data_IF_027157895887
#
_entry.id   IF_027157895887
#
_cell.length_a   1.000
_cell.length_b   1.000
_cell.length_c   1.000
_cell.angle_alpha   90.00
_cell.angle_beta   90.00
_cell.angle_gamma   90.00
#
_symmetry.space_group_name_H-M   'P 1'
#
loop_
_entity.id
_entity.type
_entity.pdbx_description
1 polymer ?
#
# COMPACT_ATOMS: atom_id res chain seq x y z
N UNK A 1 -10.58 -44.54 -31.04
CA UNK A 1 -9.37 -44.72 -31.94
C UNK A 1 -9.92 -45.45 -33.28
N UNK A 2 -9.60 -44.72 -34.38
CA UNK A 2 -9.78 -44.92 -35.49
C UNK A 2 -8.79 -46.30 -35.56
N UNK A 3 -8.66 -47.44 -35.99
CA UNK A 3 -7.70 -48.37 -35.99
C UNK A 3 -6.95 -47.68 -37.33
N UNK A 4 -7.33 -46.83 -38.54
CA UNK A 4 -6.80 -46.13 -39.14
C UNK A 4 -5.95 -45.16 -39.40
N UNK A 5 -6.25 -44.42 -37.89
CA UNK A 5 -5.64 -42.97 -37.57
C UNK A 5 -4.46 -43.54 -37.81
N UNK A 6 -3.19 -42.66 -38.52
CA UNK A 6 -1.43 -42.78 -38.64
C UNK A 6 -1.20 -42.50 -37.01
N UNK A 7 -1.45 -42.13 -36.33
CA UNK A 7 -1.24 -41.77 -34.89
C UNK A 7 -1.40 -42.92 -33.98
N UNK A 8 -2.29 -43.79 -33.81
CA UNK A 8 -2.84 -45.32 -33.31
C UNK A 8 -1.59 -45.83 -32.66
N UNK A 9 -0.61 -45.77 -33.25
CA UNK A 9 0.65 -46.29 -32.72
C UNK A 9 1.80 -45.58 -31.82
N UNK A 10 1.18 -43.97 -31.91
CA UNK A 10 2.34 -43.21 -30.94
C UNK A 10 2.05 -42.90 -29.63
N UNK A 11 2.65 -43.49 -28.91
CA UNK A 11 2.92 -43.31 -27.04
C UNK A 11 3.74 -41.67 -26.24
N UNK A 12 3.57 -41.52 -25.46
CA UNK A 12 3.80 -40.61 -24.70
C UNK A 12 5.50 -39.93 -24.87
N UNK A 13 5.93 -41.67 -24.76
CA UNK A 13 7.20 -41.80 -24.35
C UNK A 13 8.20 -41.65 -25.49
N UNK A 14 7.42 -41.43 -26.96
CA UNK A 14 7.91 -41.27 -28.04
C UNK A 14 8.36 -39.61 -28.39
N UNK A 15 7.88 -38.77 -27.78
CA UNK A 15 7.83 -37.41 -27.30
C UNK A 15 9.28 -36.72 -26.91
N UNK A 16 9.67 -36.34 -27.57
CA UNK A 16 10.76 -35.19 -26.83
C UNK A 16 10.63 -33.74 -27.28
N UNK A 17 10.66 -33.16 -25.74
CA UNK A 17 10.06 -32.21 -25.67
C UNK A 17 11.57 -31.07 -25.92
N UNK A 18 12.12 -31.77 -25.58
CA UNK A 18 13.67 -30.36 -26.04
C UNK A 18 13.90 -30.56 -27.83
N UNK A 19 13.36 -31.34 -28.93
CA UNK A 19 13.14 -31.13 -30.40
C UNK A 19 12.97 -29.91 -30.59
N UNK A 20 11.66 -29.26 -29.94
CA UNK A 20 10.79 -28.33 -30.40
C UNK A 20 10.81 -27.78 -29.33
N UNK A 21 11.14 -26.58 -28.34
CA UNK A 21 10.46 -26.27 -27.71
C UNK A 21 8.95 -25.06 -27.57
N UNK A 22 9.57 -24.37 -28.76
CA UNK A 22 8.09 -23.75 -29.08
C UNK A 22 6.83 -24.31 -29.32
N UNK A 23 6.81 -25.42 -30.09
CA UNK A 23 5.98 -26.68 -29.85
C UNK A 23 5.40 -27.01 -28.34
N UNK A 24 6.20 -27.39 -28.03
CA UNK A 24 6.06 -28.52 -26.65
C UNK A 24 5.52 -27.06 -26.17
N UNK A 25 6.12 -26.03 -25.70
CA UNK A 25 5.70 -24.86 -24.71
C UNK A 25 3.99 -24.12 -25.05
N UNK A 26 4.36 -24.61 -26.55
CA UNK A 26 2.58 -23.55 -27.02
C UNK A 26 1.28 -24.80 -26.40
N UNK A 27 1.61 -26.28 -27.12
CA UNK A 27 1.00 -26.88 -26.45
C UNK A 27 0.28 -27.08 -24.99
N UNK A 28 1.57 -27.17 -24.33
CA UNK A 28 1.32 -27.27 -22.87
C UNK A 28 0.78 -26.25 -22.17
N UNK A 29 1.27 -24.71 -23.12
CA UNK A 29 0.23 -23.89 -22.09
C UNK A 29 -1.44 -24.02 -22.70
N UNK A 30 -1.57 -23.94 -23.53
CA UNK A 30 -2.98 -24.73 -24.02
C UNK A 30 -3.24 -26.26 -23.02
N UNK A 31 -3.10 -26.61 -23.21
CA UNK A 31 -3.47 -27.92 -22.14
C UNK A 31 -4.21 -27.51 -20.69
N UNK A 32 -3.52 -26.46 -20.17
CA UNK A 32 -3.16 -25.69 -18.92
C UNK A 32 -4.31 -24.97 -18.77
N UNK A 33 -4.52 -24.33 -19.87
CA UNK A 33 -6.03 -22.87 -20.23
C UNK A 33 -7.40 -23.57 -20.36
N UNK A 34 -6.72 -24.75 -21.05
CA UNK A 34 -8.08 -25.64 -21.35
C UNK A 34 -8.86 -26.18 -20.32
N UNK A 35 -7.55 -26.30 -19.19
CA UNK A 35 -7.98 -27.09 -17.82
C UNK A 35 -9.36 -27.09 -17.47
N UNK A 36 -10.63 -27.62 -17.44
CA UNK A 36 -12.04 -27.26 -16.83
C UNK A 36 -12.86 -27.00 -18.27
N UNK A 37 -12.38 -26.81 -19.53
CA UNK A 37 -13.45 -27.04 -20.63
C UNK A 37 -12.68 -27.93 -21.64
N UNK A 38 -13.29 -29.30 -21.12
CA UNK A 38 -12.54 -30.51 -21.89
C UNK A 38 -12.72 -30.48 -23.64
N UNK A 39 -13.28 -29.65 -24.15
CA UNK A 39 -14.15 -29.49 -25.39
C UNK A 39 -12.80 -28.70 -26.41
N UNK A 40 -11.71 -27.80 -25.47
CA UNK A 40 -11.38 -26.71 -26.33
C UNK A 40 -9.73 -27.59 -26.47
N UNK A 41 -9.52 -28.02 -27.03
CA UNK A 41 -8.16 -28.23 -27.54
C UNK A 41 -7.46 -27.70 -28.65
N UNK A 42 -6.80 -27.24 -28.93
CA UNK A 42 -6.22 -26.27 -30.12
C UNK A 42 -5.55 -27.35 -31.10
N UNK A 43 -6.40 -27.86 -32.05
CA UNK A 43 -5.80 -28.51 -32.92
C UNK A 43 -4.64 -28.63 -33.55
N UNK A 44 -4.52 -26.83 -34.00
CA UNK A 44 -3.27 -26.57 -34.92
C UNK A 44 -1.97 -26.87 -33.55
N UNK A 45 -1.84 -26.15 -32.14
CA UNK A 45 -0.97 -26.34 -31.61
C UNK A 45 -0.52 -27.93 -30.97
N UNK A 46 -1.78 -28.73 -31.08
CA UNK A 46 -1.71 -30.36 -30.42
C UNK A 46 -0.77 -31.04 -32.08
N UNK A 47 -1.21 -30.21 -33.07
CA UNK A 47 -0.73 -31.24 -33.97
C UNK A 47 0.70 -30.53 -34.36
N UNK A 48 1.32 -29.54 -34.26
CA UNK A 48 2.60 -29.06 -33.90
C UNK A 48 3.50 -29.70 -33.10
N UNK A 49 3.05 -30.08 -31.76
CA UNK A 49 3.98 -30.73 -30.91
C UNK A 49 3.56 -32.18 -31.52
N UNK A 50 3.07 -32.43 -32.04
CA UNK A 50 3.10 -33.88 -32.86
C UNK A 50 3.82 -33.94 -33.93
N UNK A 51 3.98 -33.35 -34.60
CA UNK A 51 4.78 -33.19 -35.80
C UNK A 51 5.97 -32.85 -35.23
N UNK A 52 6.32 -32.05 -34.19
CA UNK A 52 8.39 -31.34 -34.09
C UNK A 52 8.51 -31.89 -33.21
N UNK A 53 7.21 -32.52 -31.99
CA UNK A 53 8.07 -33.39 -30.86
C UNK A 53 8.75 -34.96 -30.94
N UNK A 54 7.83 -35.74 -31.69
CA UNK A 54 7.46 -36.57 -31.98
C UNK A 54 9.43 -37.40 -32.31
N UNK A 55 10.01 -38.38 -32.20
CA UNK A 55 10.90 -39.37 -32.72
C UNK A 55 10.77 -40.22 -33.79
N UNK A 56 9.80 -40.11 -34.45
CA UNK A 56 8.49 -41.08 -35.55
C UNK A 56 8.53 -39.66 -36.49
N UNK A 57 9.00 -39.87 -38.23
CA UNK A 57 8.23 -39.13 -38.84
C UNK A 57 6.97 -39.54 -39.63
N UNK A 58 5.86 -38.76 -38.94
CA UNK A 58 3.96 -39.10 -39.40
C UNK A 58 3.94 -38.66 -40.14
N UNK A 59 3.81 -38.84 -41.55
CA UNK A 59 3.66 -38.23 -42.84
C UNK A 59 1.96 -38.19 -43.03
N UNK A 60 1.74 -36.88 -43.19
CA UNK A 60 0.06 -36.91 -43.93
C UNK A 60 -1.17 -37.19 -42.95
N UNK A 61 -1.22 -37.10 -41.71
CA UNK A 61 -2.09 -36.50 -40.78
C UNK A 61 -3.06 -35.61 -40.79
N UNK A 62 -3.81 -35.36 -40.53
CA UNK A 62 -5.01 -34.07 -40.67
C UNK A 62 -5.22 -34.06 -39.19
N UNK A 63 -5.72 -32.72 -38.51
CA UNK A 63 -5.95 -32.06 -37.36
C UNK A 63 -6.87 -32.83 -36.62
N UNK A 64 -8.09 -33.35 -37.31
CA UNK A 64 -8.91 -34.66 -37.15
C UNK A 64 -8.09 -35.73 -36.40
N UNK A 65 -7.43 -36.51 -37.03
CA UNK A 65 -6.77 -37.43 -36.06
C UNK A 65 -6.04 -37.04 -35.15
N UNK A 66 -5.27 -35.77 -35.56
CA UNK A 66 -4.47 -35.39 -34.04
C UNK A 66 -5.83 -35.05 -32.97
N UNK A 67 -6.64 -34.92 -32.98
CA UNK A 67 -7.85 -34.93 -31.82
C UNK A 67 -8.34 -36.02 -31.35
N UNK A 68 -8.30 -36.92 -32.55
CA UNK A 68 -8.78 -38.51 -31.91
C UNK A 68 -7.99 -38.94 -31.52
N UNK A 69 -6.23 -38.82 -31.59
CA UNK A 69 -5.73 -39.01 -30.64
C UNK A 69 -5.05 -38.75 -29.42
N UNK A 70 -5.52 -37.42 -29.39
CA UNK A 70 -5.33 -37.24 -28.05
C UNK A 70 -6.59 -37.38 -27.05
N UNK A 71 -7.51 -37.40 -27.65
CA UNK A 71 -9.06 -37.96 -26.71
C UNK A 71 -8.73 -39.06 -26.39
N UNK A 72 -8.06 -40.19 -27.36
CA UNK A 72 -7.95 -41.89 -26.93
C UNK A 72 -6.89 -41.64 -26.19
N UNK A 73 -5.59 -40.96 -25.82
CA UNK A 73 -4.78 -40.64 -24.45
C UNK A 73 -5.45 -40.50 -23.51
N UNK A 74 -6.11 -39.82 -23.61
CA UNK A 74 -6.93 -38.85 -22.36
C UNK A 74 -7.90 -40.19 -21.27
N UNK A 75 -8.68 -40.45 -22.49
CA UNK A 75 -9.58 -41.98 -22.18
C UNK A 75 -8.72 -42.70 -21.11
N UNK A 76 -7.24 -43.24 -21.60
CA UNK A 76 -6.50 -44.39 -20.72
C UNK A 76 -6.26 -43.70 -19.53
N UNK A 77 -6.19 -42.73 -18.91
CA UNK A 77 -5.65 -41.99 -17.45
C UNK A 77 -4.54 -41.81 -18.02
N UNK A 78 -3.41 -41.79 -19.12
CA UNK A 78 -2.53 -41.29 -19.17
C UNK A 78 -2.32 -39.72 -19.25
N UNK A 79 -3.34 -38.66 -18.90
CA UNK A 79 -3.57 -37.37 -18.64
C UNK A 79 -2.93 -37.07 -17.67
N UNK A 80 -3.40 -37.88 -16.31
CA UNK A 80 -2.47 -37.75 -15.13
C UNK A 80 -1.23 -37.82 -15.20
N UNK A 81 -0.41 -38.92 -15.98
CA UNK A 81 0.97 -38.83 -16.58
C UNK A 81 1.40 -38.05 -17.07
N UNK A 82 0.44 -37.15 -18.04
CA UNK A 82 0.82 -36.35 -18.88
C UNK A 82 0.97 -34.99 -18.14
N UNK A 83 0.22 -34.59 -17.73
CA UNK A 83 1.23 -33.39 -16.02
C UNK A 83 2.26 -33.82 -15.40
N UNK A 84 2.53 -34.50 -15.09
CA UNK A 84 3.73 -35.31 -14.31
C UNK A 84 4.72 -35.44 -14.99
N UNK A 85 4.10 -36.08 -16.38
CA UNK A 85 5.56 -35.89 -17.42
C UNK A 85 6.04 -34.53 -18.03
N UNK A 86 5.08 -33.97 -18.33
CA UNK A 86 5.05 -32.75 -18.43
C UNK A 86 6.12 -31.86 -17.09
N UNK A 87 5.43 -32.00 -15.94
CA UNK A 87 6.71 -31.25 -14.71
C UNK A 87 8.08 -32.54 -14.53
N UNK A 88 7.71 -33.17 -14.73
CA UNK A 88 9.48 -34.00 -14.84
C UNK A 88 10.08 -33.48 -16.42
N UNK A 89 9.72 -33.61 -17.30
CA UNK A 89 10.32 -33.27 -18.17
C UNK A 89 10.39 -31.57 -18.67
N UNK A 90 9.88 -30.99 -17.98
CA UNK A 90 10.06 -29.34 -18.01
C UNK A 90 11.46 -29.10 -16.82
N UNK A 91 12.08 -29.76 -16.23
CA UNK A 91 13.45 -29.36 -15.57
C UNK A 91 14.38 -28.87 -16.66
N UNK A 92 14.04 -28.85 -18.20
CA UNK A 92 15.15 -29.04 -19.52
C UNK A 92 14.75 -27.45 -19.39
N UNK A 93 15.51 -27.39 -21.50
CA UNK A 93 15.85 -25.85 -21.37
C UNK A 93 14.77 -25.02 -22.01
N UNK A 94 13.54 -26.09 -22.28
CA UNK A 94 12.21 -25.10 -23.12
C UNK A 94 11.45 -24.43 -21.97
N UNK A 95 11.74 -24.37 -20.87
CA UNK A 95 10.60 -23.81 -20.02
C UNK A 95 10.53 -22.40 -20.08
N UNK A 96 11.63 -21.69 -20.77
CA UNK A 96 11.12 -20.16 -21.09
C UNK A 96 10.21 -20.19 -21.71
N UNK A 97 10.21 -20.87 -23.46
CA UNK A 97 9.28 -20.92 -24.33
C UNK A 97 7.48 -21.66 -23.97
N UNK A 98 7.76 -22.55 -22.68
CA UNK A 98 6.44 -22.62 -22.26
C UNK A 98 6.05 -20.96 -21.48
N UNK A 99 6.56 -20.83 -20.93
CA UNK A 99 6.23 -19.67 -19.91
C UNK A 99 6.21 -18.48 -21.26
N UNK A 100 6.84 -18.03 -22.37
CA UNK A 100 6.35 -16.89 -22.71
C UNK A 100 5.13 -17.40 -24.07
N UNK A 101 4.92 -18.49 -23.93
CA UNK A 101 2.98 -18.97 -24.62
C UNK A 101 1.94 -19.37 -23.51
N UNK A 102 2.31 -18.97 -22.39
CA UNK A 102 1.29 -19.08 -21.37
C UNK A 102 0.53 -17.76 -21.24
N UNK A 103 -0.82 -17.67 -21.58
CA UNK A 103 -1.41 -16.38 -21.63
C UNK A 103 -1.14 -16.01 -20.32
N UNK A 104 -0.61 -15.00 -19.66
CA UNK A 104 -0.48 -14.52 -18.60
C UNK A 104 -1.58 -13.25 -18.50
N UNK A 105 -2.77 -13.59 -17.82
CA UNK A 105 -4.14 -12.63 -17.86
C UNK A 105 -3.22 -12.06 -16.44
N UNK A 106 -2.83 -10.79 -16.10
CA UNK A 106 -2.01 -9.95 -15.21
C UNK A 106 -3.77 -8.94 -15.15
N UNK A 107 -3.31 -8.99 -13.51
CA UNK A 107 -4.59 -8.17 -12.95
C UNK A 107 -3.78 -6.87 -12.83
N UNK A 108 -4.66 -5.92 -14.31
CA UNK A 108 -3.95 -4.30 -13.94
C UNK A 108 -4.67 -3.73 -12.66
N UNK A 109 -5.70 -3.92 -11.72
CA UNK A 109 -6.31 -3.49 -10.83
C UNK A 109 -5.16 -3.61 -9.20
N UNK A 110 -4.35 -4.83 -9.65
CA UNK A 110 -3.38 -5.30 -8.51
C UNK A 110 -2.26 -4.81 -9.05
N UNK A 111 -1.87 -5.06 -10.41
CA UNK A 111 -0.49 -4.60 -10.58
C UNK A 111 -0.08 -3.93 -11.20
N UNK A 112 -1.05 -3.10 -12.47
CA UNK A 112 -0.82 -2.33 -13.27
C UNK A 112 -0.10 -1.16 -12.76
N UNK A 113 0.60 -0.34 -13.87
CA UNK A 113 1.30 0.42 -13.53
C UNK A 113 0.83 2.01 -12.86
N UNK A 114 -0.25 2.19 -12.75
CA UNK A 114 -0.85 3.08 -11.65
C UNK A 114 -1.08 3.04 -10.27
N UNK A 115 -1.48 1.13 -9.90
CA UNK A 115 -1.15 0.28 -8.74
C UNK A 115 0.14 0.71 -8.08
N UNK A 116 1.04 -0.13 -9.42
CA UNK A 116 2.98 0.26 -8.83
C UNK A 116 2.97 1.32 -8.79
N UNK A 117 2.77 2.53 -8.87
CA UNK A 117 3.18 3.90 -8.63
C UNK A 117 2.48 4.33 -7.65
N UNK A 118 1.30 4.09 -7.36
CA UNK A 118 0.30 4.16 -6.24
C UNK A 118 1.39 3.70 -4.55
N UNK A 119 1.60 2.39 -4.59
CA UNK A 119 2.02 1.45 -3.97
C UNK A 119 3.52 2.34 -3.29
N UNK A 120 4.17 2.70 -4.80
CA UNK A 120 5.60 3.37 -4.29
C UNK A 120 5.54 4.75 -3.95
N UNK A 121 4.52 5.59 -4.13
CA UNK A 121 4.16 6.82 -3.53
C UNK A 121 3.53 6.60 -2.54
N UNK A 122 2.78 5.91 -1.61
CA UNK A 122 2.45 5.89 -0.43
C UNK A 122 4.00 5.75 0.49
N UNK A 123 4.65 4.59 -0.01
CA UNK A 123 5.93 4.04 0.70
C UNK A 123 6.88 5.36 0.78
N UNK A 124 7.22 6.00 -0.42
CA UNK A 124 8.10 7.26 0.28
C UNK A 124 7.46 8.43 0.94
N UNK A 125 5.85 8.50 1.07
CA UNK A 125 5.36 9.28 2.04
C UNK A 125 5.29 8.55 3.31
N UNK A 126 5.25 7.17 3.50
CA UNK A 126 5.64 7.02 5.05
C UNK A 126 7.34 7.46 5.57
N UNK A 127 7.61 7.02 4.38
CA UNK A 127 9.05 6.93 4.86
C UNK A 127 9.39 8.53 4.94
N UNK A 128 8.91 9.06 4.52
CA UNK A 128 9.43 10.96 4.99
C UNK A 128 8.23 11.26 5.88
N UNK A 129 6.97 11.01 6.05
CA UNK A 129 6.71 10.81 7.91
C UNK A 129 7.87 10.61 8.66
N UNK A 130 7.82 9.35 9.04
CA UNK A 130 8.63 8.43 9.89
C UNK A 130 10.39 9.42 9.58
N UNK A 131 11.02 10.44 8.71
CA UNK A 131 11.93 10.64 8.83
C UNK A 131 11.89 12.00 9.77
N UNK A 132 11.22 12.92 9.43
CA UNK A 132 10.52 14.63 9.85
C UNK A 132 10.39 13.69 11.48
N UNK A 133 9.39 13.11 11.81
CA UNK A 133 9.63 12.53 13.18
C UNK A 133 10.26 12.08 13.70
N UNK A 134 11.27 11.65 13.58
CA UNK A 134 12.80 11.18 13.94
C UNK A 134 13.46 12.17 14.17
N UNK A 135 13.60 13.07 13.15
CA UNK A 135 14.23 14.17 12.94
C UNK A 135 13.42 15.40 14.17
N UNK A 136 12.11 15.50 14.36
CA UNK A 136 11.55 16.23 15.51
C UNK A 136 11.99 15.91 16.63
N UNK A 137 12.34 14.23 16.78
CA UNK A 137 12.62 13.82 18.30
C UNK A 137 14.17 14.13 18.43
N UNK A 138 14.95 14.01 17.67
CA UNK A 138 16.15 14.32 17.72
C UNK A 138 16.37 15.79 17.99
N UNK A 139 15.63 16.67 17.10
CA UNK A 139 15.56 18.23 17.59
C UNK A 139 15.09 18.58 19.44
N UNK A 140 13.77 17.80 19.86
CA UNK A 140 13.68 17.69 21.14
C UNK A 140 14.33 17.67 21.77
N UNK A 141 15.43 16.69 21.78
CA UNK A 141 16.42 16.04 22.74
C UNK A 141 17.49 16.85 22.53
N UNK A 142 17.99 17.68 21.63
CA UNK A 142 19.04 19.07 21.73
C UNK A 142 18.22 20.12 22.24
N UNK A 143 17.32 20.36 22.41
CA UNK A 143 16.68 21.87 22.44
C UNK A 143 16.42 21.71 24.09
N UNK A 144 16.03 20.67 25.01
CA UNK A 144 15.90 21.00 26.56
C UNK A 144 16.36 21.90 27.25
N UNK A 145 17.11 22.70 26.95
CA UNK A 145 17.71 23.65 27.43
C UNK A 145 17.03 25.05 27.12
N UNK A 146 16.43 25.44 25.99
CA UNK A 146 15.88 26.63 25.87
C UNK A 146 14.35 26.55 24.99
N UNK A 147 13.53 26.57 25.64
CA UNK A 147 11.88 26.70 25.16
C UNK A 147 11.85 27.85 23.89
N UNK A 148 12.35 28.17 23.12
CA UNK A 148 12.27 28.50 21.70
C UNK A 148 10.62 27.56 21.50
N UNK A 149 9.71 28.45 21.35
CA UNK A 149 8.03 27.89 20.68
C UNK A 149 8.06 26.67 19.46
N UNK A 150 7.73 26.19 19.50
CA UNK A 150 7.37 25.03 18.62
C UNK A 150 7.45 25.43 17.27
N UNK A 151 8.31 25.36 16.21
CA UNK A 151 8.57 25.98 15.04
C UNK A 151 7.40 24.78 14.01
N UNK A 152 6.94 26.90 13.36
CA UNK A 152 5.43 26.70 12.77
C UNK A 152 5.10 25.52 11.97
N UNK A 153 6.16 25.15 11.11
CA UNK A 153 5.81 23.93 10.22
C UNK A 153 5.61 22.47 10.49
N UNK A 154 5.51 22.10 11.79
CA UNK A 154 5.13 20.73 12.36
C UNK A 154 3.56 21.12 12.32
N UNK A 155 2.79 22.06 12.74
CA UNK A 155 1.64 21.60 12.96
C UNK A 155 1.22 21.33 11.28
N UNK A 156 2.02 22.06 9.64
CA UNK A 156 1.05 21.19 8.54
C UNK A 156 1.58 19.86 8.50
N UNK A 157 2.81 19.51 9.27
CA UNK A 157 3.15 17.77 8.78
C UNK A 157 2.03 17.19 9.93
N UNK A 158 2.10 17.39 10.74
CA UNK A 158 1.09 16.83 12.10
C UNK A 158 -0.37 16.62 11.41
N UNK A 159 -0.86 17.88 10.47
CA UNK A 159 -2.28 17.98 9.90
C UNK A 159 -2.38 17.11 8.29
N UNK A 160 -0.98 16.67 7.62
CA UNK A 160 -1.23 16.32 6.20
C UNK A 160 -1.20 14.90 6.95
N UNK A 161 -0.39 13.98 7.60
CA UNK A 161 -0.02 13.10 8.45
C UNK A 161 -2.02 12.49 8.82
N UNK A 162 -2.63 13.20 9.63
CA UNK A 162 -3.69 12.77 10.03
C UNK A 162 -4.64 12.57 8.67
N UNK A 163 -4.56 13.13 7.67
CA UNK A 163 -5.49 13.16 6.51
C UNK A 163 -4.55 11.82 5.76
N UNK A 164 -3.32 12.16 5.34
CA UNK A 164 -2.62 10.62 5.30
C UNK A 164 -2.97 9.11 5.31
N UNK A 165 -2.99 9.11 7.24
CA UNK A 165 -3.48 7.77 7.79
C UNK A 165 -4.35 7.69 7.21
N UNK A 166 -5.64 8.46 7.47
CA UNK A 166 -6.83 8.25 7.28
C UNK A 166 -7.61 7.59 5.62
N UNK A 167 -6.45 8.26 4.86
CA UNK A 167 -6.33 7.76 3.32
C UNK A 167 -5.62 6.54 3.25
N UNK A 168 -4.37 6.25 4.07
CA UNK A 168 -3.56 5.08 3.85
C UNK A 168 -4.71 3.52 4.09
N UNK A 169 -5.72 4.22 5.14
CA UNK A 169 -6.38 2.85 5.69
C UNK A 169 -7.48 2.62 4.68
N UNK A 170 -8.10 3.62 4.50
CA UNK A 170 -8.66 3.36 3.39
C UNK A 170 -7.98 2.68 2.13
N UNK A 171 -7.34 3.40 1.46
CA UNK A 171 -6.17 2.52 0.02
C UNK A 171 -6.36 1.02 0.92
N UNK A 172 -5.33 0.82 2.18
CA UNK A 172 -5.14 -0.54 2.47
C UNK A 172 -5.96 -1.62 2.26
N UNK A 173 -7.53 -0.92 3.31
CA UNK A 173 -8.61 -1.79 3.00
C UNK A 173 -9.27 -2.35 1.64
N UNK A 174 -9.14 -1.20 0.87
CA UNK A 174 -9.50 -1.36 -0.36
C UNK A 174 -8.97 -2.75 -1.34
N UNK A 175 -7.79 -2.08 -1.28
CA UNK A 175 -6.48 -3.64 -1.90
C UNK A 175 -6.61 -4.61 -1.19
N UNK A 176 -7.26 -4.67 -0.46
CA UNK A 176 -7.32 -6.41 0.94
C UNK A 176 -8.57 -6.68 0.00
N UNK A 177 -9.59 -5.91 0.60
CA UNK A 177 -11.19 -6.33 -0.40
C UNK A 177 -10.79 -6.70 -2.00
N UNK A 178 -10.18 -6.20 -2.64
CA UNK A 178 -9.74 -6.38 -4.06
C UNK A 178 -9.19 -7.45 -4.04
N UNK A 179 -8.26 -7.88 -3.31
CA UNK A 179 -7.33 -8.83 -3.08
C UNK A 179 -7.94 -10.22 -3.07
N UNK A 180 -8.74 -10.37 -1.80
CA UNK A 180 -9.72 -11.42 -1.51
C UNK A 180 -10.38 -11.72 -2.61
N UNK A 181 -11.92 -10.76 -3.04
CA UNK A 181 -12.65 -10.59 -4.23
C UNK A 181 -11.70 -11.34 -5.46
N UNK A 182 -10.71 -10.75 -5.81
CA UNK A 182 -9.90 -11.67 -6.91
C UNK A 182 -9.54 -12.77 -6.66
N UNK A 183 -9.02 -13.31 -5.92
CA UNK A 183 -9.08 -14.94 -5.22
C UNK A 183 -10.19 -15.58 -5.23
N UNK A 184 -11.27 -15.23 -5.09
CA UNK A 184 -12.46 -16.03 -5.25
C UNK A 184 -13.39 -15.96 -6.34
N UNK A 185 -12.92 -15.09 -7.28
CA UNK A 185 -13.71 -14.86 -9.02
C UNK A 185 -12.27 -15.45 -10.11
N UNK A 186 -11.30 -15.91 -9.64
CA UNK A 186 -10.06 -15.72 -10.37
C UNK A 186 -9.54 -17.33 -10.51
N UNK A 187 -10.29 -18.19 -9.64
CA UNK A 187 -9.33 -19.54 -8.99
C UNK A 187 -9.62 -20.32 -10.50
N UNK A 188 -8.75 -20.79 -11.18
CA UNK A 188 -8.55 -21.54 -12.05
C UNK A 188 -8.48 -20.89 -13.45
N UNK A 189 -8.41 -19.48 -13.09
CA UNK A 189 -8.20 -18.73 -14.38
C UNK A 189 -6.38 -18.47 -14.70
N UNK A 190 -5.76 -18.84 -15.92
CA UNK A 190 -4.62 -18.44 -16.20
C UNK A 190 -4.05 -16.85 -15.73
N UNK A 191 -2.74 -16.88 -15.31
CA UNK A 191 -2.07 -15.98 -14.03
C UNK A 191 -2.78 -16.00 -12.81
N UNK A 192 -3.51 -16.91 -12.29
CA UNK A 192 -3.94 -17.11 -10.94
C UNK A 192 -2.93 -16.91 -10.05
N UNK A 193 -1.92 -17.51 -10.04
CA UNK A 193 -0.94 -18.07 -9.22
C UNK A 193 -0.06 -16.87 -9.28
N UNK A 194 0.59 -15.75 -10.08
CA UNK A 194 0.83 -14.99 -10.31
C UNK A 194 0.30 -13.44 -9.81
N UNK A 195 -1.10 -13.44 -9.40
CA UNK A 195 -1.76 -12.38 -9.14
C UNK A 195 -2.40 -12.80 -7.69
N UNK A 196 -2.32 -14.07 -7.18
CA UNK A 196 -1.91 -14.36 -5.99
C UNK A 196 -0.95 -13.56 -5.19
N UNK A 197 0.39 -14.03 -5.91
CA UNK A 197 1.51 -13.52 -5.27
C UNK A 197 1.44 -11.93 -5.58
N UNK A 198 1.26 -11.49 -6.44
CA UNK A 198 1.29 -9.97 -6.26
C UNK A 198 0.36 -9.49 -4.92
N UNK A 199 -0.88 -10.60 -4.98
CA UNK A 199 -1.73 -9.83 -3.82
C UNK A 199 -1.59 -9.49 -2.52
N UNK A 200 -0.91 -11.17 -2.46
CA UNK A 200 0.08 -11.51 -1.08
C UNK A 200 0.74 -10.55 -0.97
N UNK A 201 2.36 -9.68 -1.99
CA UNK A 201 3.01 -8.69 -1.69
C UNK A 201 2.26 -7.38 -1.35
N UNK A 202 1.08 -7.34 -2.07
CA UNK A 202 0.30 -5.93 -1.66
C UNK A 202 -0.22 -6.08 -0.29
N UNK A 203 -0.74 -7.01 -0.31
CA UNK A 203 -1.11 -7.15 1.20
C UNK A 203 -0.67 -7.04 2.55
N UNK A 204 1.16 -7.79 2.22
CA UNK A 204 2.17 -7.32 3.15
C UNK A 204 2.24 -6.26 3.23
N UNK A 205 2.57 -5.39 2.28
CA UNK A 205 2.80 -3.81 1.89
C UNK A 205 2.17 -3.07 3.00
N UNK A 206 0.50 -3.40 2.69
CA UNK A 206 -0.65 -2.33 3.31
C UNK A 206 -0.28 -2.74 4.73
N UNK A 207 0.00 -4.36 5.33
CA UNK A 207 0.18 -4.45 6.81
C UNK A 207 1.44 -3.46 7.25
N UNK A 208 2.51 -3.45 6.35
CA UNK A 208 3.97 -2.63 6.97
C UNK A 208 3.83 -1.17 7.07
N UNK A 209 2.79 -0.67 6.31
CA UNK A 209 2.58 0.86 5.83
C UNK A 209 1.92 0.77 7.48
N UNK A 210 0.85 0.11 7.98
CA UNK A 210 0.52 0.28 9.38
C UNK A 210 1.25 0.34 10.48
N UNK A 211 1.95 -0.81 10.46
CA UNK A 211 2.96 -1.12 11.49
C UNK A 211 3.66 -0.05 11.44
N UNK A 212 4.21 0.75 10.62
CA UNK A 212 5.21 2.34 10.38
C UNK A 212 4.12 3.76 11.04
N UNK A 213 2.70 3.40 10.44
CA UNK A 213 2.01 4.85 10.46
C UNK A 213 1.34 5.12 12.17
N UNK A 214 0.71 3.51 12.58
CA UNK A 214 0.36 3.68 14.44
C UNK A 214 0.78 4.64 15.05
N UNK A 215 2.31 4.07 15.41
CA UNK A 215 3.14 4.76 16.46
C UNK A 215 3.11 6.42 16.08
N UNK A 216 3.53 7.17 14.94
CA UNK A 216 3.03 8.32 14.38
C UNK A 216 2.38 9.18 14.75
N UNK A 217 0.57 8.27 14.19
CA UNK A 217 -0.42 8.80 14.67
C UNK A 217 -0.82 8.70 16.38
N UNK A 218 -0.17 8.29 17.31
CA UNK A 218 -0.33 8.31 18.29
C UNK A 218 0.38 9.61 19.26
N UNK A 219 1.57 10.18 18.66
CA UNK A 219 2.16 10.77 18.42
C UNK A 219 1.82 12.59 18.66
N UNK A 220 0.83 12.67 17.50
CA UNK A 220 0.19 13.68 16.93
C UNK A 220 -1.25 14.11 18.01
N UNK A 221 -1.57 13.07 18.67
CA UNK A 221 -3.00 13.21 19.45
C UNK A 221 -2.43 12.94 20.82
N UNK A 222 -2.30 14.90 21.42
CA UNK A 222 -1.84 14.77 22.67
C UNK A 222 -3.06 14.67 23.65
N UNK A 223 -4.24 14.92 22.87
CA UNK A 223 -5.24 15.57 23.82
C UNK A 223 -6.63 15.11 23.91
N UNK A 224 -6.79 14.46 22.79
CA UNK A 224 -8.57 13.47 22.36
C UNK A 224 -8.65 12.25 22.94
N UNK A 225 -9.70 12.01 23.78
CA UNK A 225 -10.24 10.46 24.26
C UNK A 225 -9.30 9.67 23.22
N UNK A 226 -8.01 9.28 23.47
CA UNK A 226 -7.61 8.10 22.57
C UNK A 226 -8.57 6.63 22.53
N UNK A 227 -9.12 6.46 23.69
CA UNK A 227 -9.50 5.27 23.90
C UNK A 227 -10.72 5.06 22.78
N UNK A 228 -11.73 6.07 22.86
CA UNK A 228 -12.95 6.27 21.74
C UNK A 228 -12.48 5.89 20.65
N UNK A 229 -11.40 6.56 19.58
CA UNK A 229 -10.68 6.15 18.54
C UNK A 229 -10.17 5.06 17.96
N UNK A 230 -9.55 4.47 19.13
CA UNK A 230 -8.96 3.40 18.98
C UNK A 230 -9.95 1.94 18.67
N UNK A 231 -11.25 2.17 18.83
CA UNK A 231 -11.91 1.23 18.88
C UNK A 231 -12.11 0.23 17.48
N UNK A 232 -12.71 1.23 16.71
CA UNK A 232 -12.94 0.91 15.42
C UNK A 232 -11.49 0.55 14.35
N UNK A 233 -10.32 0.89 14.85
CA UNK A 233 -8.91 0.77 14.21
C UNK A 233 -8.46 -0.66 14.84
N UNK A 234 -8.73 -0.78 16.31
CA UNK A 234 -8.51 -2.40 16.78
C UNK A 234 -9.16 -3.18 16.08
N UNK A 235 -10.66 -3.35 15.51
CA UNK A 235 -11.61 -3.55 14.75
C UNK A 235 -11.17 -3.94 13.27
N UNK A 236 -11.01 -3.07 12.88
CA UNK A 236 -10.29 -3.06 11.81
C UNK A 236 -9.04 -3.84 11.44
N UNK A 237 -8.08 -3.44 12.48
CA UNK A 237 -6.79 -4.31 12.84
C UNK A 237 -6.73 -5.74 12.90
N UNK A 238 -7.94 -5.87 13.85
CA UNK A 238 -8.34 -7.58 13.91
C UNK A 238 -8.95 -8.38 12.82
N UNK A 239 -9.72 -7.43 11.71
CA UNK A 239 -10.60 -8.15 10.93
C UNK A 239 -9.13 -7.91 9.92
N UNK A 240 -8.49 -7.12 9.48
CA UNK A 240 -7.53 -7.38 9.21
C UNK A 240 -6.63 -8.53 9.23
N UNK A 241 -5.99 -8.69 10.25
CA UNK A 241 -5.49 -9.98 10.74
C UNK A 241 -6.11 -11.30 10.62
N UNK A 242 -7.29 -10.95 10.90
CA UNK A 242 -8.20 -12.44 10.02
C UNK A 242 -7.85 -12.71 8.60
N UNK A 243 -8.23 -11.78 8.03
CA UNK A 243 -8.57 -12.05 6.33
C UNK A 243 -7.55 -12.56 6.01
N UNK A 244 -6.05 -11.70 6.82
CA UNK A 244 -4.82 -12.59 6.36
C UNK A 244 -4.67 -13.77 6.72
N UNK A 245 -4.96 -13.92 8.11
CA UNK A 245 -4.77 -15.65 8.24
C UNK A 245 -5.69 -16.57 7.57
N UNK A 246 -6.49 -15.97 6.87
CA UNK A 246 -7.52 -16.66 6.35
C UNK A 246 -6.44 -17.01 4.96
N UNK A 247 -6.28 -15.93 4.54
CA UNK A 247 -5.59 -15.51 2.90
C UNK A 247 -4.43 -16.54 2.82
N UNK A 248 -4.06 -16.84 4.15
CA UNK A 248 -2.43 -17.32 4.11
C UNK A 248 -2.67 -18.75 4.53
N UNK A 249 -3.64 -19.24 4.75
CA UNK A 249 -3.71 -20.69 5.53
C UNK A 249 -3.81 -21.93 4.29
N UNK A 250 -4.02 -21.17 3.22
CA UNK A 250 -4.35 -22.47 1.68
C UNK A 250 -3.35 -22.35 0.84
N UNK A 251 -2.49 -21.22 0.70
CA UNK A 251 -1.30 -20.25 -0.31
C UNK A 251 -0.79 -21.22 -0.47
N UNK A 252 0.13 -21.88 0.73
CA UNK A 252 1.54 -22.80 0.66
C UNK A 252 1.00 -24.11 -0.47
N UNK A 253 -0.41 -24.72 -0.42
CA UNK A 253 -0.85 -26.04 -1.14
C UNK A 253 -1.68 -25.63 -2.57
N UNK A 254 -2.02 -24.32 -2.95
CA UNK A 254 -2.09 -23.75 -4.34
C UNK A 254 -1.13 -23.27 -4.93
N UNK A 255 -0.05 -22.81 -4.21
CA UNK A 255 0.90 -22.16 -4.92
C UNK A 255 2.17 -23.45 -5.61
N UNK A 256 1.76 -24.64 -4.72
CA UNK A 256 2.25 -25.93 -4.60
C UNK A 256 1.89 -27.29 -5.59
N UNK A 257 0.99 -26.76 -6.12
CA UNK A 257 0.05 -27.15 -7.50
C UNK A 257 0.24 -27.01 -8.56
N UNK A 258 0.33 -25.44 -8.76
CA UNK A 258 0.41 -24.82 -10.24
C UNK A 258 1.66 -24.94 -10.84
N UNK A 259 1.38 -25.47 -12.03
CA UNK A 259 2.48 -25.66 -13.49
C UNK A 259 2.83 -23.93 -13.69
N UNK A 260 2.02 -22.81 -13.11
CA UNK A 260 2.69 -22.25 -13.26
C UNK A 260 3.89 -21.03 -12.38
N UNK A 261 3.77 -21.55 -11.42
CA UNK A 261 5.54 -21.31 -10.55
C UNK A 261 6.59 -21.33 -11.14
N UNK A 262 6.70 -22.41 -11.97
CA UNK A 262 8.25 -22.80 -12.34
C UNK A 262 8.43 -21.55 -13.18
N UNK A 263 7.57 -21.06 -14.03
CA UNK A 263 7.67 -19.87 -14.65
C UNK A 263 7.78 -18.79 -13.59
N UNK A 264 7.98 -18.44 -12.65
CA UNK A 264 8.21 -17.62 -11.55
C UNK A 264 9.65 -17.21 -11.36
N UNK A 265 10.36 -15.90 -11.75
CA UNK A 265 11.53 -16.12 -11.80
C UNK A 265 12.47 -16.15 -10.83
N UNK A 266 12.03 -16.11 -9.63
CA UNK A 266 12.68 -16.48 -8.42
C UNK A 266 12.35 -17.76 -7.44
N UNK A 267 11.37 -18.74 -8.28
CA UNK A 267 11.07 -19.98 -7.16
C UNK A 267 12.23 -21.27 -7.09
N UNK A 268 13.44 -20.93 -8.10
CA UNK A 268 14.44 -21.72 -7.89
C UNK A 268 15.46 -21.20 -6.49
N UNK A 269 15.31 -20.29 -6.21
CA UNK A 269 16.31 -19.45 -5.48
C UNK A 269 15.44 -19.31 -4.16
N UNK A 270 14.43 -19.19 -4.33
CA UNK A 270 13.28 -19.11 -2.84
C UNK A 270 13.03 -20.18 -2.28
N UNK A 271 13.23 -21.52 -3.01
CA UNK A 271 12.97 -22.63 -2.48
C UNK A 271 13.86 -23.80 -1.48
N UNK A 272 15.10 -23.03 -2.24
CA UNK A 272 16.46 -23.51 -1.38
C UNK A 272 17.01 -23.24 -0.23
N UNK A 273 16.64 -21.57 -0.43
CA UNK A 273 16.87 -21.23 0.97
C UNK A 273 16.11 -20.78 2.06
N UNK A 274 14.98 -20.93 2.13
CA UNK A 274 13.99 -20.70 3.25
C UNK A 274 13.63 -19.46 3.17
N UNK A 275 13.71 -18.39 2.44
CA UNK A 275 13.29 -17.59 2.29
C UNK A 275 11.53 -17.30 2.29
N UNK A 276 11.13 -18.01 1.57
CA UNK A 276 9.67 -17.82 1.47
C UNK A 276 9.13 -18.38 2.94
N UNK A 277 9.78 -19.50 3.75
CA UNK A 277 8.94 -19.66 5.29
C UNK A 277 9.46 -18.67 6.07
N UNK A 278 10.43 -17.81 5.90
CA UNK A 278 10.69 -16.91 6.56
C UNK A 278 9.73 -15.73 6.32
N UNK A 279 9.39 -15.89 5.10
CA UNK A 279 8.32 -14.26 4.79
C UNK A 279 6.83 -14.83 5.30
N UNK A 280 6.44 -16.22 5.13
CA UNK A 280 4.96 -16.03 5.47
C UNK A 280 4.81 -16.82 6.55
N UNK A 281 6.11 -16.80 7.68
CA UNK A 281 6.35 -17.22 9.09
C UNK A 281 6.65 -15.72 9.97
N UNK A 282 7.69 -15.16 9.45
CA UNK A 282 8.05 -13.76 10.23
C UNK A 282 6.29 -12.73 9.73
N UNK A 283 5.90 -12.62 8.91
CA UNK A 283 5.50 -11.36 8.34
C UNK A 283 3.77 -11.84 9.54
N UNK A 284 3.11 -12.57 10.19
CA UNK A 284 2.69 -12.95 11.00
C UNK A 284 3.06 -12.50 12.43
N UNK A 285 4.17 -12.80 12.60
CA UNK A 285 4.68 -12.93 14.20
C UNK A 285 5.05 -11.65 13.80
N UNK A 286 5.49 -10.28 12.56
CA UNK A 286 5.83 -9.23 12.82
C UNK A 286 4.82 -8.67 13.10
N UNK A 287 2.88 -9.06 12.76
CA UNK A 287 1.98 -8.66 13.29
C UNK A 287 1.45 -8.92 14.00
N UNK A 288 1.36 -9.97 15.07
CA UNK A 288 0.99 -10.56 16.22
C UNK A 288 2.18 -9.58 17.25
N UNK A 289 2.97 -9.24 17.33
CA UNK A 289 3.93 -8.46 18.20
C UNK A 289 3.63 -6.93 17.95
N UNK A 290 3.27 -6.50 17.33
CA UNK A 290 3.14 -4.68 17.56
C UNK A 290 2.15 -4.52 17.92
N UNK A 291 0.69 -5.25 17.55
CA UNK A 291 -0.82 -5.36 17.81
C UNK A 291 -0.98 -5.92 19.67
N UNK A 292 0.02 -7.06 19.53
CA UNK A 292 -0.18 -7.01 21.14
C UNK A 292 0.49 -6.02 22.17
N UNK A 293 1.67 -5.55 21.87
CA UNK A 293 2.91 -4.79 22.36
C UNK A 293 1.98 -3.76 22.47
N UNK A 294 1.23 -3.01 21.55
CA UNK A 294 0.49 -1.67 21.09
C UNK A 294 -0.87 -1.75 22.17
N UNK A 295 -1.25 -2.99 22.18
CA UNK A 295 -2.19 -2.94 23.50
C UNK A 295 -2.16 -3.33 24.93
N UNK A 296 -1.09 -3.98 25.02
CA UNK A 296 -0.26 -3.82 25.94
C UNK A 296 0.37 -2.51 26.46
N UNK A 297 0.65 -1.51 25.71
CA UNK A 297 1.03 -0.88 25.92
C UNK A 297 0.24 0.57 25.99
N UNK A 298 -1.37 0.20 25.61
CA UNK A 298 -2.35 1.29 25.72
C UNK A 298 -3.01 1.11 27.11
N UNK A 299 -2.89 -0.31 27.53
CA UNK A 299 -3.57 -1.29 28.64
C UNK A 299 -2.81 -0.60 29.94
N UNK A 300 -1.39 -1.01 30.01
CA UNK A 300 -0.94 0.28 30.55
C UNK A 300 -0.56 1.66 30.51
N UNK A 301 -1.05 2.68 30.06
CA UNK A 301 -0.57 3.91 30.24
C UNK A 301 -0.87 4.32 31.03
N UNK A 302 -1.64 3.90 32.23
CA UNK A 302 -1.84 4.86 33.24
C UNK A 302 -0.49 4.28 34.62
N UNK A 303 0.17 3.31 33.68
CA UNK A 303 1.34 2.69 34.67
C UNK A 303 2.86 3.10 34.09
N UNK A 304 2.47 3.58 32.69
CA UNK A 304 3.60 4.06 31.92
C UNK A 304 3.95 5.58 31.38
N UNK A 305 3.85 6.55 32.67
CA UNK A 305 3.90 7.57 32.63
C UNK A 305 5.39 7.97 32.91
N UNK A 306 6.04 6.72 33.85
CA UNK A 306 7.33 6.83 34.35
C UNK A 306 8.40 5.97 33.19
N UNK A 307 7.91 5.34 32.17
CA UNK A 307 8.70 4.89 31.18
C UNK A 307 8.86 5.91 29.72
N UNK A 308 7.58 6.75 29.75
CA UNK A 308 8.00 7.61 28.47
C UNK A 308 8.67 9.05 29.49
N UNK A 309 9.10 9.14 30.85
CA UNK A 309 9.75 10.22 31.32
C UNK A 309 11.31 9.39 30.55
N UNK A 310 11.21 8.24 30.67
CA UNK A 310 12.86 7.52 30.51
C UNK A 310 13.42 7.39 29.20
N UNK A 311 12.37 8.38 28.15
CA UNK A 311 13.10 8.33 26.94
C UNK A 311 12.64 7.22 26.11
N UNK A 312 12.34 6.13 26.66
CA UNK A 312 11.91 4.70 26.20
C UNK A 312 10.93 4.59 25.15
N UNK A 313 10.04 5.48 24.93
CA UNK A 313 9.12 5.76 24.42
C UNK A 313 9.25 5.89 22.39
N UNK A 314 10.40 6.43 22.89
CA UNK A 314 11.08 6.86 21.49
C UNK A 314 11.95 5.73 20.51
N UNK A 315 12.32 5.06 21.65
CA UNK A 315 13.17 3.89 21.51
C UNK A 315 11.92 2.97 20.45
N UNK A 316 11.14 2.31 21.53
CA UNK A 316 10.13 1.33 21.25
C UNK A 316 9.58 2.00 20.36
N UNK A 317 8.99 3.00 19.73
CA UNK A 317 8.53 3.61 18.25
C UNK A 317 9.14 3.23 16.91
N UNK A 318 10.56 3.62 17.09
CA UNK A 318 11.60 3.38 16.43
C UNK A 318 11.86 1.37 15.96
N UNK A 319 11.79 0.74 16.94
CA UNK A 319 11.61 -0.58 17.08
C UNK A 319 10.78 -1.42 16.66
N UNK A 320 9.71 -0.88 16.57
CA UNK A 320 8.31 -0.86 15.57
C UNK A 320 8.31 -0.36 13.72
N UNK A 321 8.67 0.84 14.18
CA UNK A 321 8.72 1.79 12.92
C UNK A 321 9.51 0.63 11.81
N UNK A 322 10.89 1.02 12.30
CA UNK A 322 12.08 0.08 11.17
C UNK A 322 11.78 -1.08 10.82
N UNK A 323 11.31 -2.51 11.45
CA UNK A 323 10.88 -3.20 10.86
C UNK A 323 9.88 -3.24 9.67
N UNK A 324 8.81 -2.79 10.02
CA UNK A 324 8.03 -2.43 9.24
C UNK A 324 8.49 -1.21 7.61
N UNK A 325 9.47 -0.47 8.03
CA UNK A 325 10.19 0.33 6.82
C UNK A 325 10.54 -1.03 6.00
N UNK A 326 11.55 -1.81 6.51
CA UNK A 326 12.33 -2.51 5.47
C UNK A 326 11.70 -3.43 5.09
N UNK A 327 10.77 -3.96 5.51
CA UNK A 327 9.40 -4.74 5.34
C UNK A 327 8.51 -4.41 4.12
N UNK A 328 8.12 -2.88 4.17
CA UNK A 328 7.55 -2.24 2.80
C UNK A 328 8.22 -2.29 1.79
N UNK A 329 9.53 -1.56 1.96
CA UNK A 329 10.47 -1.62 1.19
C UNK A 329 10.79 -2.79 0.15
N UNK A 330 11.19 -4.16 1.00
CA UNK A 330 11.46 -5.01 0.53
C UNK A 330 9.85 -5.68 -0.32
N UNK A 331 9.01 -5.51 0.23
CA UNK A 331 7.79 -5.81 -0.56
C UNK A 331 7.38 -5.51 -2.17
N UNK A 332 8.04 -4.07 -1.73
CA UNK A 332 8.06 -3.49 -3.02
C UNK A 332 8.83 -3.88 -4.21
N UNK A 333 10.53 -4.29 -3.82
CA UNK A 333 10.87 -5.04 -4.60
C UNK A 333 10.99 -6.00 -5.45
N UNK A 334 10.25 -6.95 -4.95
CA UNK A 334 9.57 -8.11 -4.75
C UNK A 334 8.58 -8.04 -6.00
N UNK A 335 7.90 -7.15 -6.10
CA UNK A 335 6.74 -6.82 -6.32
C UNK A 335 6.79 -6.33 -7.54
N UNK A 336 8.09 -5.17 -7.67
CA UNK A 336 8.62 -4.77 -8.77
C UNK A 336 9.18 -5.45 -9.55
N UNK A 337 10.49 -6.64 -9.16
CA UNK A 337 10.57 -7.76 -10.00
C UNK A 337 9.61 -8.96 -10.35
N UNK A 338 8.32 -9.23 -9.85
CA UNK A 338 7.85 -9.61 -10.08
C UNK A 338 6.91 -9.39 -11.19
N UNK A 339 6.67 -7.95 -11.28
CA UNK A 339 5.68 -7.60 -12.70
C UNK A 339 6.66 -6.86 -13.47
N UNK A 340 7.69 -7.17 -13.48
CA UNK A 340 8.81 -6.95 -14.51
C UNK A 340 8.44 -8.41 -15.02
N UNK A 341 9.12 -9.31 -14.94
CA UNK A 341 9.00 -10.91 -15.52
C UNK A 341 7.65 -11.33 -15.86
N UNK A 342 6.21 -11.00 -15.47
CA UNK A 342 5.57 -10.95 -15.79
C UNK A 342 5.15 -10.48 -17.27
N UNK A 343 5.54 -8.74 -17.18
CA UNK A 343 5.92 -8.10 -18.87
C UNK A 343 6.80 -8.85 -19.81
N UNK A 344 7.52 -9.13 -18.99
CA UNK A 344 8.99 -9.96 -20.04
C UNK A 344 8.16 -11.42 -20.89
N UNK A 345 7.55 -12.06 -19.91
CA UNK A 345 6.65 -13.15 -20.50
C UNK A 345 5.54 -12.91 -21.15
N UNK A 346 4.49 -11.90 -20.73
CA UNK A 346 3.31 -11.75 -21.49
C UNK A 346 3.43 -10.95 -22.88
N UNK A 347 4.42 -10.05 -22.93
CA UNK A 347 5.09 -9.64 -24.03
C UNK A 347 3.97 -8.60 -24.46
N UNK A 348 3.47 -7.72 -25.81
CA UNK A 348 3.10 -6.50 -25.87
C UNK A 348 1.34 -6.88 -25.79
N UNK A 349 0.76 -7.74 -25.06
CA UNK A 349 -0.39 -8.27 -25.40
C UNK A 349 -1.06 -7.60 -23.32
N UNK A 350 -0.01 -7.74 -22.76
CA UNK A 350 0.02 -7.40 -21.23
C UNK A 350 -0.84 -5.98 -21.02
N UNK A 351 -2.44 -6.29 -20.51
CA UNK A 351 -3.50 -5.22 -20.04
C UNK A 351 -2.62 -4.26 -18.68
N UNK A 352 -1.16 -4.60 -18.10
CA UNK A 352 -0.69 -3.89 -17.34
C UNK A 352 -0.11 -3.15 -17.81
N UNK A 353 0.36 -2.88 -18.72
CA UNK A 353 1.20 -1.58 -19.35
C UNK A 353 0.52 -0.84 -19.50
N UNK A 354 -1.11 -0.96 -19.79
CA UNK A 354 -1.80 0.73 -19.91
C UNK A 354 -2.26 1.46 -18.59
N UNK A 355 -2.14 2.92 -18.85
CA UNK A 355 -2.74 3.52 -17.31
C UNK A 355 -5.01 3.51 -17.84
N UNK A 356 -5.31 2.82 -17.37
CA UNK A 356 -6.73 2.63 -16.43
C UNK A 356 -7.49 4.07 -15.69
N UNK A 357 -8.08 4.36 -15.68
CA UNK A 357 -9.18 5.39 -15.06
C UNK A 357 -8.84 5.28 -13.58
N UNK A 358 -9.47 3.69 -13.19
CA UNK A 358 -8.96 3.26 -11.83
C UNK A 358 -7.51 3.53 -11.21
N UNK A 359 -6.46 3.39 -12.12
CA UNK A 359 -5.25 3.46 -11.87
C UNK A 359 -4.63 5.18 -11.33
N UNK A 360 -5.14 5.75 -12.60
CA UNK A 360 -5.03 7.41 -12.19
C UNK A 360 -6.22 7.93 -10.91
N UNK A 361 -6.85 7.55 -10.34
CA UNK A 361 -8.45 7.28 -9.58
C UNK A 361 -7.13 7.42 -8.21
N UNK A 362 -6.50 6.53 -7.88
CA UNK A 362 -5.62 5.40 -6.99
C UNK A 362 -4.58 6.89 -6.80
N UNK A 363 -3.76 7.40 -7.80
CA UNK A 363 -2.92 7.98 -7.54
C UNK A 363 -2.93 9.58 -7.51
N UNK A 364 -4.34 9.92 -7.58
CA UNK A 364 -5.08 11.49 -7.26
C UNK A 364 -5.65 11.15 -5.77
N UNK A 365 -6.03 9.87 -5.16
CA UNK A 365 -6.28 9.80 -4.05
C UNK A 365 -5.29 10.38 -3.23
N UNK A 366 -4.00 10.66 -3.18
CA UNK A 366 -3.26 11.45 -2.00
C UNK A 366 -3.19 12.62 -2.35
N UNK A 367 -3.90 13.40 -3.48
CA UNK A 367 -4.07 14.99 -3.68
C UNK A 367 -4.58 15.65 -2.27
N UNK A 368 -5.73 15.07 -1.54
CA UNK A 368 -6.24 15.54 -0.37
C UNK A 368 -4.96 16.27 0.79
N UNK A 369 -4.45 14.76 0.49
CA UNK A 369 -3.02 15.34 1.79
C UNK A 369 -2.19 16.03 1.31
N UNK A 370 -1.59 16.76 0.12
CA UNK A 370 -0.85 17.51 -0.60
C UNK A 370 -1.62 19.08 -0.09
N UNK A 371 -2.98 18.95 -0.73
CA UNK A 371 -3.97 20.19 -0.44
C UNK A 371 -3.80 20.73 0.84
N UNK A 372 -3.72 19.34 1.81
CA UNK A 372 -4.38 20.28 3.50
C UNK A 372 -2.58 20.69 3.76
N UNK A 373 -1.54 20.11 3.76
CA UNK A 373 0.11 20.18 3.70
C UNK A 373 0.12 21.75 3.73
N UNK A 374 -0.36 21.94 1.93
CA UNK A 374 0.22 23.43 1.26
C UNK A 374 -1.02 24.62 2.14
N UNK A 375 -1.96 24.14 2.86
CA UNK A 375 -2.88 25.05 2.90
C UNK A 375 -2.79 25.55 4.57
N UNK A 376 -2.10 24.35 5.73
CA UNK A 376 -1.64 24.54 6.59
C UNK A 376 -0.09 25.28 6.92
N UNK A 377 0.80 24.94 5.72
CA UNK A 377 1.73 25.69 5.62
C UNK A 377 1.87 27.13 5.32
N UNK A 378 0.87 27.82 4.13
CA UNK A 378 1.07 28.94 3.94
C UNK A 378 0.09 29.46 5.22
N UNK A 379 -0.57 28.81 5.79
CA UNK A 379 -1.28 29.90 6.99
C UNK A 379 -0.12 30.24 8.40
N UNK A 380 0.43 29.22 8.40
CA UNK A 380 1.76 28.69 9.45
C UNK A 380 2.74 30.09 8.74
N UNK A 381 2.63 30.52 7.55
CA UNK A 381 3.59 31.23 6.93
C UNK A 381 3.56 32.67 7.31
N UNK A 382 1.88 33.21 6.77
CA UNK A 382 1.38 34.22 7.34
C UNK A 382 0.79 34.85 8.83
N UNK A 383 0.90 33.77 9.49
CA UNK A 383 0.90 34.12 10.56
C UNK A 383 2.40 34.58 11.54
N UNK A 384 3.71 33.94 10.60
CA UNK A 384 4.97 34.58 11.14
C UNK A 384 5.11 36.08 10.33
N UNK A 385 4.50 36.09 8.74
CA UNK A 385 4.58 37.54 8.75
C UNK A 385 4.06 38.44 9.28
N UNK A 386 2.51 38.00 10.11
CA UNK A 386 2.24 39.11 10.77
C UNK A 386 2.44 39.56 12.18
N UNK A 387 3.07 38.25 12.68
CA UNK A 387 3.66 38.15 13.89
C UNK A 387 4.72 39.29 13.81
N UNK A 388 5.76 39.12 12.88
CA UNK A 388 7.34 39.77 12.87
C UNK A 388 6.90 41.90 12.39
N UNK A 389 5.82 41.83 12.03
CA UNK A 389 5.40 43.09 11.37
C UNK A 389 4.48 43.21 12.71
N UNK A 390 3.93 43.09 13.55
CA UNK A 390 2.78 42.92 15.03
C UNK A 390 4.44 43.39 15.75
N UNK A 391 5.79 42.42 16.04
CA UNK A 391 7.17 43.09 16.79
C UNK A 391 7.96 44.38 16.22
N UNK A 392 7.87 44.66 14.74
CA UNK A 392 8.29 45.51 14.46
C UNK A 392 7.00 46.76 14.31
N UNK A 393 6.06 46.89 14.59
CA UNK A 393 4.97 47.90 14.93
C UNK A 393 5.33 48.35 16.40
N UNK A 394 5.70 47.43 17.54
CA UNK A 394 5.73 47.57 18.74
C UNK A 394 7.26 48.10 19.04
N UNK A 395 8.26 48.16 18.22
CA UNK A 395 9.60 48.48 18.01
C UNK A 395 9.65 49.82 17.63
N UNK A 396 8.80 50.62 16.11
CA UNK A 396 8.72 51.66 16.26
C UNK A 396 7.97 52.82 17.02
N UNK A 397 6.79 51.86 17.59
CA UNK A 397 6.21 52.74 18.48
C UNK A 397 6.59 52.89 19.79
N UNK A 398 8.21 51.59 20.34
CA UNK A 398 9.28 52.27 21.12
C UNK A 398 10.19 53.33 20.93
N UNK A 399 10.39 53.18 19.78
CA UNK A 399 11.29 54.53 19.45
C UNK A 399 10.81 55.88 19.42
N UNK A 400 9.32 55.91 18.44
CA UNK A 400 8.43 56.76 18.85
C UNK A 400 8.08 57.29 19.93
N UNK A 401 8.41 56.42 20.96
CA UNK A 401 7.90 57.03 22.19
C UNK A 401 9.03 57.96 23.00
N UNK A 402 10.35 56.98 22.87
CA UNK A 402 11.52 57.52 23.00
C UNK A 402 11.80 59.10 22.61
N UNK A 403 11.83 58.83 21.39
CA UNK A 403 11.68 60.25 20.42
C UNK A 403 11.11 61.62 21.16
N UNK A 404 9.72 60.99 21.99
CA UNK A 404 8.79 62.33 22.25
C UNK A 404 9.20 62.95 23.01
N UNK A 405 9.70 61.69 23.95
CA UNK A 405 10.08 62.03 25.54
C UNK A 405 11.35 63.07 25.46
N UNK A 406 12.35 62.85 24.58
CA UNK A 406 13.45 63.69 24.35
C UNK A 406 13.28 64.80 24.02
N UNK A 407 13.03 66.20 25.09
CA UNK A 407 13.15 67.69 24.85
C UNK A 407 13.92 67.85 23.54
N UNK A 408 15.39 67.42 23.49
CA UNK A 408 16.24 68.10 22.74
C UNK A 408 15.58 67.27 20.57
N UNK A 409 14.95 66.13 20.70
CA UNK A 409 14.72 65.68 19.66
C UNK A 409 13.39 66.39 18.79
N UNK A 410 12.81 66.92 19.46
CA UNK A 410 11.22 68.05 19.44
C UNK A 410 11.72 69.07 18.40
N UNK A 411 12.59 69.72 18.41
CA UNK A 411 13.11 70.30 17.51
C UNK A 411 13.43 69.77 15.62
N UNK A 412 14.14 68.60 15.87
CA UNK A 412 14.50 68.02 14.48
C UNK A 412 13.06 67.06 13.85
N UNK A 413 12.30 66.90 14.68
CA UNK A 413 10.73 66.33 14.06
C UNK A 413 10.04 67.20 13.44
N UNK A 414 10.30 68.79 13.96
CA UNK A 414 9.23 69.63 12.87
C UNK A 414 9.99 69.91 11.73
N UNK A 415 10.96 69.08 11.36
CA UNK A 415 11.93 69.20 10.39
C UNK A 415 11.17 67.51 9.29
N UNK A 416 10.86 66.85 9.91
CA UNK A 416 10.67 65.87 9.61
C UNK A 416 8.96 65.60 8.96
N UNK A 417 8.43 66.43 8.72
CA UNK A 417 6.50 66.67 8.39
C UNK A 417 6.45 66.05 7.48
N UNK A 418 7.00 65.88 5.98
CA UNK A 418 7.27 65.67 4.65
C UNK A 418 7.04 63.96 4.39
N UNK A 419 7.87 63.54 5.62
CA UNK A 419 7.86 61.94 5.51
C UNK A 419 6.33 61.49 5.54
N UNK A 420 5.84 60.43 4.59
CA UNK A 420 4.84 60.29 4.48
C UNK A 420 4.40 58.79 5.40
N UNK A 421 4.76 58.98 6.65
CA UNK A 421 4.45 57.89 8.13
C UNK A 421 2.52 57.31 7.97
N UNK A 422 1.79 58.41 7.81
CA UNK A 422 0.82 58.02 7.78
C UNK A 422 0.03 57.10 6.75
N UNK A 423 0.79 56.98 5.51
CA UNK A 423 0.13 56.11 4.43
C UNK A 423 0.54 54.67 4.82
N UNK A 424 1.79 54.03 5.60
CA UNK A 424 2.10 53.26 6.28
C UNK A 424 1.05 52.68 7.24
N UNK A 425 1.24 53.60 8.61
CA UNK A 425 -0.47 53.50 9.36
C UNK A 425 -1.47 53.08 9.30
N UNK A 426 -1.99 53.23 7.80
CA UNK A 426 -2.85 53.18 7.04
C UNK A 426 -3.52 52.44 6.50
N UNK A 427 -2.20 51.49 5.91
CA UNK A 427 -1.94 50.34 5.47
C UNK A 427 -2.08 49.40 6.51
N UNK A 428 -1.61 49.33 7.62
CA UNK A 428 -1.46 48.23 8.44
C UNK A 428 -2.65 48.11 9.76
N UNK A 429 -3.72 49.41 9.65
CA UNK A 429 -5.14 49.27 10.46
C UNK A 429 -5.69 48.63 9.62
N UNK A 430 -5.56 48.60 7.78
CA UNK A 430 -6.91 47.94 6.74
C UNK A 430 -6.31 46.23 7.06
N UNK A 431 -5.03 46.47 7.06
CA UNK A 431 -4.47 44.73 7.09
C UNK A 431 -4.97 43.85 8.84
N UNK A 432 -5.28 44.97 9.55
CA UNK A 432 -6.01 44.61 11.22
C UNK A 432 -8.04 44.36 10.93
N UNK A 433 -8.61 44.88 10.19
CA UNK A 433 -9.57 44.89 9.89
C UNK A 433 -10.63 43.67 8.85
N UNK A 434 -9.41 42.72 7.87
CA UNK A 434 -10.10 42.08 7.17
C UNK A 434 -10.80 40.74 8.23
N UNK A 435 -11.76 40.23 8.20
CA UNK A 435 -12.38 39.64 9.09
C UNK A 435 -11.24 38.03 9.47
N UNK A 436 -11.46 38.28 10.37
CA UNK A 436 -10.81 36.19 10.69
C UNK A 436 -12.26 35.55 10.37
N UNK A 437 -11.66 35.24 9.45
CA UNK A 437 -12.12 33.67 9.04
C UNK A 437 -11.64 32.59 9.99
N UNK A 438 -12.05 32.52 10.99
CA UNK A 438 -12.27 30.93 11.80
C UNK A 438 -12.71 30.34 10.43
N UNK A 439 -11.98 29.11 10.83
CA UNK A 439 -12.08 27.76 9.53
C UNK A 439 -13.80 27.27 10.18
N UNK A 440 -14.62 26.90 8.97
CA UNK A 440 -16.05 26.58 9.77
C UNK A 440 -16.15 25.29 10.74
N UNK A 441 -16.11 26.11 12.01
CA UNK A 441 -16.91 24.47 12.95
C UNK A 441 -17.56 23.98 12.06
N UNK A 442 -17.32 22.87 11.71
CA UNK A 442 -18.38 21.86 11.16
C UNK A 442 -19.36 21.78 12.44
N UNK A 443 -20.95 22.30 12.36
CA UNK A 443 -22.26 22.23 12.97
C UNK A 443 -22.40 20.77 12.49
N UNK A 444 -22.17 20.04 13.27
CA UNK A 444 -22.80 18.95 13.80
C UNK A 444 -23.51 19.06 14.52
N UNK A 445 -25.11 19.30 14.06
CA UNK A 445 -26.39 19.62 14.98
C UNK A 445 -26.81 18.30 14.85
N UNK A 446 -26.96 17.74 16.18
CA UNK A 446 -27.61 15.93 16.09
C UNK A 446 -27.92 16.12 18.12
N UNK A 447 -29.38 16.65 17.98
CA UNK A 447 -29.48 17.18 19.54
C UNK A 447 -29.44 15.63 20.24
N UNK A 448 -29.50 15.86 21.62
CA UNK A 448 -29.12 15.13 22.47
C UNK A 448 -29.11 16.13 23.60
N UNK A 449 -30.61 16.11 24.08
CA UNK A 449 -31.02 16.57 25.38
C UNK A 449 -30.53 16.03 27.08
N UNK A 450 -29.63 17.05 27.37
CA UNK A 450 -28.90 16.10 28.78
C UNK A 450 -30.39 16.92 29.89
N UNK A 451 -30.65 15.62 30.01
CA UNK A 451 -32.01 15.87 31.30
C UNK A 451 -31.03 15.91 32.73
N UNK A 452 -30.26 17.23 32.79
CA UNK A 452 -29.68 17.31 34.73
C UNK A 452 -30.03 18.51 34.99
N UNK A 453 -31.03 19.34 34.49
CA UNK A 453 -31.37 20.69 35.46
C UNK A 453 -32.91 20.22 36.11
N UNK A 454 -33.78 18.83 35.97
CA UNK A 454 -34.89 18.69 36.49
C UNK A 454 -34.69 18.47 38.26
N UNK A 455 -33.78 18.37 38.56
CA UNK A 455 -33.34 17.49 39.81
C UNK A 455 -33.10 18.71 40.61
N UNK A 456 -32.92 19.91 40.39
CA UNK A 456 -32.94 21.33 41.23
C UNK A 456 -34.38 22.19 42.02
N UNK A 457 -35.26 21.77 41.03
CA UNK A 457 -36.38 22.72 41.26
C UNK A 457 -37.34 21.75 41.78
N UNK A 458 -37.01 20.80 43.13
CA UNK A 458 -37.74 19.67 43.99
C UNK A 458 -37.94 20.20 45.64
N UNK A 459 -37.41 21.46 46.05
CA UNK A 459 -36.75 21.76 47.35
C UNK A 459 -37.47 22.75 47.57
N UNK A 460 -38.36 23.50 47.77
CA UNK A 460 -39.09 25.32 48.05
C UNK A 460 -40.43 25.30 48.35
N UNK A 461 -41.17 24.57 48.84
CA UNK A 461 -42.56 24.75 48.47
C UNK A 461 -42.53 24.13 49.73
N UNK A 462 -42.88 24.19 50.96
CA UNK A 462 -43.44 24.00 52.17
C UNK A 462 -42.92 24.88 53.33
N UNK A 463 -43.86 25.67 53.24
CA UNK A 463 -43.97 26.95 54.98
C UNK A 463 -45.04 27.86 54.25
N UNK A 464 -45.90 27.93 55.01
CA UNK A 464 -47.72 29.25 54.74
C UNK A 464 -48.54 28.10 53.90
#
# INVERSE_FOLDING_TARGET
>A
MDPNNPLANLTLSMFDAEKNCTAAGAFAAHLRSSYGDENSVPAKSLREFILFCTNTTIGNFTDGNAVDWYRYIDLDNAFANYTSWFEYKYSSPCWRNFCENIEFAGNADLAGIGMHATYVLQAILVTAFLLAYIARDLMNMRHEKKSLGKPSYWNAVDSSLKVFYTLSVYFCFTTILACLIYRQVSEGTPGYAYSCQLAFLAIIFCIEVFQILIPLRFQSSSNDSVLVRLKPLMLISATFVAAVALAFSDLPAVVLRDLETPCLPDQRDFGQTGGSSVIIVMGPVFMIFPGFFIVCMTGLRGHMDWLTRLGIGGATRLCVALPGLVGMWYSIGNFTRLRRSLIEFSGDSSPDGAWGFGQIAAVMGWLPMFVEFFRVWKWELWKGVVLLASKLLRFTRRVLNVVRTSRRLRYLLHLQRDLDIWSLLRFFTFARAMPNHTPPQDTESGGVSDSRDLKRMGRTVQRV
#
